data_IF_234953726553
#
_entry.id   IF_234953726553
#
_cell.length_a   1.000
_cell.length_b   1.000
_cell.length_c   1.000
_cell.angle_alpha   90.00
_cell.angle_beta   90.00
_cell.angle_gamma   90.00
#
_symmetry.space_group_name_H-M   'P 1'
#
loop_
_entity.id
_entity.type
_entity.pdbx_description
1 polymer ?
#
# COMPACT_ATOMS: atom_id res chain seq x y z
N UNK A 1 -28.80 22.79 -18.37
CA UNK A 1 -30.25 22.69 -17.64
C UNK A 1 -30.31 21.24 -16.45
N UNK A 2 -30.77 21.43 -15.43
CA UNK A 2 -30.26 20.45 -14.52
C UNK A 2 -31.28 19.04 -14.70
N UNK A 3 -30.74 17.84 -14.66
CA UNK A 3 -31.09 17.25 -13.58
C UNK A 3 -30.33 15.75 -13.60
N UNK A 4 -29.48 14.96 -12.53
CA UNK A 4 -30.17 14.11 -11.56
C UNK A 4 -30.26 12.78 -12.14
N UNK A 5 -29.44 11.71 -11.35
CA UNK A 5 -29.76 10.53 -10.32
C UNK A 5 -28.42 10.27 -10.15
N UNK A 6 -28.04 9.69 -8.88
CA UNK A 6 -27.06 9.38 -8.17
C UNK A 6 -27.45 7.66 -7.58
N UNK A 7 -26.43 6.78 -7.72
CA UNK A 7 -26.64 6.09 -6.95
C UNK A 7 -25.19 5.03 -6.64
N UNK A 8 -24.60 5.27 -5.39
CA UNK A 8 -23.40 4.31 -5.05
C UNK A 8 -23.78 3.15 -4.21
N UNK A 9 -23.39 1.90 -4.40
CA UNK A 9 -23.12 0.83 -3.95
C UNK A 9 -22.26 0.56 -2.60
N UNK A 10 -22.72 0.61 -1.72
CA UNK A 10 -22.81 -0.14 -0.04
C UNK A 10 -22.94 -1.39 -0.23
N UNK A 11 -21.76 -2.91 0.29
CA UNK A 11 -22.09 -3.95 0.42
C UNK A 11 -21.58 -3.94 1.89
N UNK A 12 -22.85 -4.64 2.79
CA UNK A 12 -23.01 -5.26 4.18
C UNK A 12 -23.40 -6.29 3.90
N UNK A 13 -22.91 -7.20 4.36
CA UNK A 13 -23.80 -8.53 4.82
C UNK A 13 -24.36 -9.16 6.06
N UNK A 14 -24.77 -9.86 6.82
CA UNK A 14 -26.08 -9.58 7.91
C UNK A 14 -25.20 -10.82 8.97
N UNK A 15 -25.61 -10.34 10.20
CA UNK A 15 -25.36 -10.97 11.06
C UNK A 15 -26.46 -12.69 10.87
N UNK A 16 -26.36 -13.89 11.62
CA UNK A 16 -26.85 -14.55 12.31
C UNK A 16 -27.39 -14.75 13.93
N UNK A 17 -28.60 -14.86 13.56
CA UNK A 17 -28.94 -15.51 15.06
C UNK A 17 -28.97 -16.95 15.45
N UNK A 18 -28.63 -17.39 16.82
CA UNK A 18 -29.19 -18.51 17.04
C UNK A 18 -29.15 -18.10 18.61
N UNK A 19 -31.01 -18.88 19.18
CA UNK A 19 -31.61 -19.19 20.22
C UNK A 19 -31.10 -19.44 21.49
N UNK A 20 -31.68 -19.16 22.37
CA UNK A 20 -31.55 -19.70 23.90
C UNK A 20 -32.99 -20.63 24.26
N UNK A 21 -32.51 -21.06 25.78
CA UNK A 21 -33.73 -21.91 26.44
C UNK A 21 -33.74 -23.02 27.22
N UNK A 22 -33.76 -22.82 28.67
CA UNK A 22 -34.36 -24.40 29.59
C UNK A 22 -33.17 -24.28 30.72
N UNK A 23 -33.66 -23.32 31.85
CA UNK A 23 -34.79 -23.72 33.02
C UNK A 23 -34.25 -24.93 34.02
N UNK A 24 -34.22 -24.07 35.01
CA UNK A 24 -35.23 -24.58 36.48
C UNK A 24 -34.14 -25.70 37.39
N UNK A 25 -34.00 -25.35 38.79
CA UNK A 25 -34.72 -25.05 39.76
C UNK A 25 -34.06 -24.98 41.06
N UNK A 26 -34.38 -24.09 42.17
CA UNK A 26 -34.48 -24.69 43.74
C UNK A 26 -33.17 -24.92 44.66
N UNK A 27 -33.21 -24.10 45.69
CA UNK A 27 -33.91 -24.07 46.48
C UNK A 27 -32.82 -23.23 48.05
N UNK A 28 -33.13 -22.33 48.69
CA UNK A 28 -32.84 -21.84 50.55
C UNK A 28 -31.44 -22.23 50.97
N UNK A 29 -31.30 -21.00 52.01
CA UNK A 29 -31.54 -20.80 53.46
C UNK A 29 -30.79 -19.55 53.78
N UNK A 30 -31.33 -18.28 54.20
CA UNK A 30 -30.46 -17.65 55.33
C UNK A 30 -29.83 -18.37 56.45
N UNK A 31 -28.53 -17.75 57.35
CA UNK A 31 -28.85 -16.74 58.13
C UNK A 31 -27.52 -16.62 59.15
N UNK A 32 -26.73 -15.65 58.94
CA UNK A 32 -25.95 -14.68 60.47
C UNK A 32 -24.46 -15.43 60.92
N UNK A 33 -23.61 -14.62 61.22
CA UNK A 33 -23.38 -13.97 62.11
C UNK A 33 -22.12 -13.18 61.61
N UNK A 34 -21.88 -11.99 62.27
CA UNK A 34 -20.91 -11.21 62.81
C UNK A 34 -19.16 -10.88 62.28
N UNK A 35 -19.51 -9.86 61.49
CA UNK A 35 -18.60 -8.32 62.16
C UNK A 35 -17.20 -8.59 62.06
N UNK A 36 -16.37 -7.13 62.16
CA UNK A 36 -14.96 -7.05 62.16
C UNK A 36 -14.29 -6.24 63.04
N UNK A 37 -13.17 -6.50 63.23
CA UNK A 37 -11.78 -5.75 63.85
C UNK A 37 -10.66 -4.89 63.54
N UNK A 38 -10.63 -4.32 63.43
CA UNK A 38 -9.27 -2.65 63.48
C UNK A 38 -9.06 -2.86 65.05
N UNK A 39 -7.12 -3.19 65.23
CA UNK A 39 -6.72 -2.66 66.62
C UNK A 39 -5.07 -2.93 66.53
N UNK A 40 -4.21 -2.17 65.94
CA UNK A 40 -3.26 -1.27 66.81
C UNK A 40 -2.76 -2.24 68.05
N UNK A 41 -0.78 -2.55 67.62
CA UNK A 41 0.17 -1.39 68.66
C UNK A 41 0.53 -2.10 69.72
N UNK A 42 1.59 -3.04 70.19
CA UNK A 42 2.41 -2.71 71.03
C UNK A 42 3.96 -3.10 71.02
N UNK A 43 5.30 -2.26 70.90
CA UNK A 43 5.71 -1.39 71.23
C UNK A 43 6.58 -1.79 72.36
N UNK A 44 8.17 -2.26 72.47
CA UNK A 44 9.38 -1.52 73.16
C UNK A 44 10.70 -0.92 72.17
N UNK A 45 10.98 0.83 72.97
CA UNK A 45 11.00 1.51 73.96
C UNK A 45 12.24 1.54 73.87
N UNK A 46 12.38 2.82 73.69
CA UNK A 46 13.46 4.23 74.81
C UNK A 46 13.32 5.31 73.88
N UNK A 47 13.04 6.40 75.08
CA UNK A 47 13.00 7.77 74.90
C UNK A 47 14.78 8.52 75.12
N UNK A 48 14.59 9.94 74.26
CA UNK A 48 15.14 11.02 75.15
C UNK A 48 14.59 12.32 74.18
N UNK A 49 14.19 13.40 74.81
CA UNK A 49 13.75 14.62 74.80
C UNK A 49 14.59 15.11 74.39
N UNK A 50 14.44 16.02 73.01
CA UNK A 50 15.08 17.54 72.95
C UNK A 50 16.35 18.17 73.93
N UNK A 51 16.66 18.42 73.08
CA UNK A 51 16.83 20.30 73.37
C UNK A 51 16.53 21.36 72.39
N UNK A 52 15.04 21.49 72.16
CA UNK A 52 14.15 22.24 71.25
C UNK A 52 13.73 23.97 71.86
N UNK A 53 15.21 24.34 72.51
CA UNK A 53 15.28 25.89 72.57
C UNK A 53 16.03 27.03 72.27
N UNK A 54 16.76 26.36 70.84
CA UNK A 54 17.73 27.09 70.16
C UNK A 54 17.10 27.31 68.63
N UNK A 55 15.81 27.21 68.39
CA UNK A 55 14.74 27.02 67.18
C UNK A 55 14.22 28.64 66.36
N UNK A 56 15.04 29.90 67.41
CA UNK A 56 14.29 30.90 67.04
C UNK A 56 15.07 31.68 65.92
N UNK A 57 16.55 31.34 65.77
CA UNK A 57 17.56 32.16 64.61
C UNK A 57 18.01 31.12 63.28
N UNK A 58 17.27 29.56 63.67
CA UNK A 58 17.81 28.75 62.25
C UNK A 58 16.47 28.40 61.37
N UNK A 59 15.44 29.10 61.49
CA UNK A 59 14.34 29.22 61.06
C UNK A 59 14.58 30.26 59.54
N UNK A 60 15.05 31.61 59.80
CA UNK A 60 15.32 32.72 58.89
C UNK A 60 16.61 32.28 58.17
N UNK A 61 17.40 31.59 58.72
CA UNK A 61 18.81 30.78 57.97
C UNK A 61 18.44 30.05 57.20
N UNK A 62 17.43 29.06 57.29
CA UNK A 62 16.98 27.91 57.19
C UNK A 62 15.87 28.15 55.93
N UNK A 63 15.30 29.16 55.57
CA UNK A 63 14.45 29.97 54.63
C UNK A 63 15.36 30.71 54.03
N UNK A 64 16.31 31.29 54.03
CA UNK A 64 17.46 31.76 53.17
C UNK A 64 18.50 31.07 52.13
N UNK A 65 18.69 29.69 53.40
CA UNK A 65 19.58 28.48 52.56
C UNK A 65 18.49 28.10 51.70
N UNK A 66 17.48 27.55 51.96
CA UNK A 66 16.02 27.16 51.25
C UNK A 66 15.87 28.04 49.89
N UNK A 67 16.14 29.68 49.63
CA UNK A 67 15.73 30.25 49.23
C UNK A 67 16.78 30.75 48.22
N UNK A 68 17.87 30.27 49.01
CA UNK A 68 19.03 30.75 47.99
C UNK A 68 19.24 29.14 46.97
N UNK A 69 18.90 28.46 47.48
CA UNK A 69 19.00 26.91 47.20
C UNK A 69 17.70 27.14 45.97
N UNK A 70 17.00 27.47 46.21
CA UNK A 70 15.70 27.87 45.35
C UNK A 70 15.70 28.68 43.67
N UNK A 71 16.44 30.09 44.67
CA UNK A 71 17.13 31.05 43.71
C UNK A 71 18.55 30.17 42.50
N UNK A 72 19.29 29.21 43.26
CA UNK A 72 20.22 28.40 42.20
C UNK A 72 19.58 27.93 41.55
N UNK A 73 18.32 27.13 42.22
CA UNK A 73 18.20 26.16 41.37
C UNK A 73 17.30 26.04 40.19
N UNK A 74 16.39 27.82 40.30
CA UNK A 74 15.82 28.41 39.08
C UNK A 74 16.80 29.07 37.76
N UNK A 75 18.11 29.36 38.54
CA UNK A 75 19.00 30.20 37.78
C UNK A 75 19.28 28.53 36.99
N UNK A 76 19.39 27.24 37.48
CA UNK A 76 19.87 25.96 36.71
C UNK A 76 19.01 25.71 35.83
N UNK A 77 17.62 25.51 36.50
CA UNK A 77 16.28 25.53 35.45
C UNK A 77 16.45 26.46 34.33
N UNK A 78 16.52 27.71 34.38
CA UNK A 78 16.92 28.90 33.36
C UNK A 78 17.98 28.58 32.65
N UNK A 79 18.82 28.09 33.03
CA UNK A 79 20.51 27.65 32.27
C UNK A 79 19.87 26.28 31.21
N UNK A 80 18.94 25.39 31.83
CA UNK A 80 18.37 24.11 31.18
C UNK A 80 17.79 24.98 29.83
N UNK A 81 16.54 25.75 30.28
CA UNK A 81 15.96 26.24 29.12
C UNK A 81 16.64 26.58 28.41
N UNK A 82 17.33 27.52 28.23
CA UNK A 82 18.46 28.60 27.54
C UNK A 82 19.22 27.68 27.20
N UNK A 83 19.37 26.59 27.24
CA UNK A 83 20.48 25.23 26.99
C UNK A 83 19.77 24.27 25.72
N UNK A 84 18.60 24.31 26.55
CA UNK A 84 17.20 23.53 25.32
C UNK A 84 16.92 24.27 24.17
N UNK A 85 16.61 25.55 24.33
CA UNK A 85 16.49 26.47 23.46
C UNK A 85 17.92 26.89 22.51
N UNK A 86 19.44 27.29 23.00
CA UNK A 86 20.43 26.49 21.97
C UNK A 86 20.26 25.61 21.13
N UNK A 87 20.22 24.58 21.56
CA UNK A 87 20.86 23.62 21.11
C UNK A 87 19.73 23.15 19.97
N UNK A 88 18.45 23.35 20.39
CA UNK A 88 17.38 23.48 19.46
C UNK A 88 17.36 24.25 17.93
N UNK A 89 18.72 25.52 18.04
CA UNK A 89 18.65 26.06 17.09
C UNK A 89 20.13 25.65 16.40
N UNK A 90 20.69 25.57 17.17
CA UNK A 90 22.09 24.41 16.85
C UNK A 90 21.77 23.31 16.01
N UNK A 91 21.02 22.59 16.46
CA UNK A 91 20.48 21.04 15.72
C UNK A 91 20.29 21.39 14.20
N UNK A 92 18.92 22.77 14.17
CA UNK A 92 18.67 23.09 12.85
C UNK A 92 19.16 23.53 11.67
N UNK A 93 20.57 24.73 12.83
CA UNK A 93 21.73 25.50 11.21
C UNK A 93 22.24 24.08 10.78
N UNK A 94 22.34 22.98 11.75
CA UNK A 94 23.58 22.63 11.01
C UNK A 94 23.26 21.29 10.18
N UNK A 95 24.36 21.51 8.87
CA UNK A 95 24.05 20.55 7.70
C UNK A 95 24.24 19.14 7.70
N UNK A 96 24.64 18.46 8.68
CA UNK A 96 24.87 16.99 10.05
C UNK A 96 24.71 17.15 11.07
N UNK A 97 23.06 17.34 11.60
CA UNK A 97 22.78 17.15 12.89
C UNK A 97 23.37 15.66 14.01
N UNK A 98 23.58 14.85 13.15
CA UNK A 98 24.13 13.58 13.88
C UNK A 98 25.74 13.46 14.02
N UNK A 99 26.20 14.72 13.52
CA UNK A 99 27.39 14.82 13.94
C UNK A 99 28.24 15.74 14.96
N UNK A 100 27.15 16.12 15.70
CA UNK A 100 27.06 16.90 17.26
C UNK A 100 26.68 15.71 18.30
N UNK A 101 26.36 14.33 17.59
CA UNK A 101 26.33 13.29 19.05
C UNK A 101 27.85 12.82 19.30
N UNK A 102 28.14 13.02 20.44
CA UNK A 102 29.48 12.63 20.46
C UNK A 102 29.36 11.29 20.62
N UNK A 103 30.56 10.30 20.08
CA UNK A 103 30.75 8.90 20.64
C UNK A 103 31.45 8.74 21.58
N UNK A 104 31.66 8.08 22.96
CA UNK A 104 32.93 8.12 23.85
C UNK A 104 32.88 6.81 23.55
N UNK A 105 34.31 7.11 23.52
CA UNK A 105 35.09 5.13 23.52
C UNK A 105 34.91 4.14 24.65
N UNK A 106 34.70 4.48 25.34
CA UNK A 106 34.33 3.72 26.53
C UNK A 106 32.74 3.50 27.19
N UNK A 107 31.43 4.37 26.52
CA UNK A 107 30.32 4.50 27.19
C UNK A 107 29.75 4.39 25.63
N UNK A 108 28.60 3.07 25.80
CA UNK A 108 27.70 2.65 25.02
C UNK A 108 26.36 3.67 25.27
N UNK A 109 26.02 4.19 26.49
CA UNK A 109 24.88 5.11 26.46
C UNK A 109 25.21 6.86 25.88
N UNK A 110 24.65 7.14 25.08
CA UNK A 110 24.96 8.94 24.99
C UNK A 110 23.68 9.17 25.28
N UNK A 111 23.64 10.21 26.51
CA UNK A 111 22.32 11.05 26.69
C UNK A 111 22.61 12.54 27.02
N UNK A 112 21.81 13.25 25.63
CA UNK A 112 21.87 13.87 25.60
C UNK A 112 20.26 15.48 25.91
N UNK A 113 19.46 14.49 26.79
CA UNK A 113 18.55 15.08 26.72
C UNK A 113 18.44 14.92 28.31
N UNK A 114 19.57 14.27 29.58
CA UNK A 114 19.48 14.13 30.83
C UNK A 114 18.44 13.55 31.20
N UNK A 115 17.58 13.02 31.09
CA UNK A 115 16.47 12.03 31.01
C UNK A 115 16.65 11.02 32.00
N UNK A 116 18.08 10.09 31.18
CA UNK A 116 18.54 9.13 32.36
C UNK A 116 18.93 9.51 33.87
N UNK A 117 18.73 8.64 34.90
CA UNK A 117 18.96 8.68 36.20
C UNK A 117 20.79 8.04 35.90
N UNK A 118 21.74 8.32 36.97
CA UNK A 118 22.63 7.96 36.87
C UNK A 118 23.05 6.29 36.92
N UNK A 119 21.54 5.65 37.97
CA UNK A 119 21.65 4.41 38.27
C UNK A 119 21.08 3.57 37.21
N UNK A 120 20.06 4.40 36.46
CA UNK A 120 19.76 3.56 35.41
C UNK A 120 20.62 3.85 33.83
N UNK A 121 21.25 4.75 33.70
CA UNK A 121 22.66 5.35 33.29
C UNK A 121 23.45 3.52 33.25
N UNK A 122 23.77 3.06 34.62
CA UNK A 122 24.70 2.07 34.41
C UNK A 122 24.04 0.68 34.41
N UNK A 123 22.87 0.49 34.74
CA UNK A 123 21.89 -0.67 34.56
C UNK A 123 21.82 -1.26 33.12
N UNK A 124 21.48 0.39 32.48
CA UNK A 124 21.75 -0.19 30.63
C UNK A 124 23.15 -0.40 30.30
N UNK A 125 24.19 0.38 30.46
CA UNK A 125 25.49 0.04 30.58
C UNK A 125 25.97 -1.48 30.88
N UNK A 126 25.25 -1.75 32.33
CA UNK A 126 25.71 -3.28 32.27
C UNK A 126 25.10 -4.59 31.56
N UNK A 127 23.66 -4.06 30.90
CA UNK A 127 23.05 -4.71 29.97
C UNK A 127 23.30 -5.30 29.46
N UNK A 128 24.12 -4.01 28.25
CA UNK A 128 24.93 -3.84 27.06
C UNK A 128 26.02 -4.67 26.92
N UNK A 129 27.04 -4.71 28.01
CA UNK A 129 27.96 -5.44 27.96
C UNK A 129 27.36 -6.80 28.46
N UNK A 130 26.52 -7.41 29.26
CA UNK A 130 25.98 -8.45 29.21
C UNK A 130 25.40 -9.34 27.62
N UNK A 131 24.78 -8.63 27.10
CA UNK A 131 24.22 -8.90 25.70
C UNK A 131 25.42 -8.85 24.68
N UNK A 132 26.20 -8.07 24.76
CA UNK A 132 27.56 -8.41 23.83
C UNK A 132 28.60 -9.77 24.27
N UNK A 133 28.70 -10.13 25.54
CA UNK A 133 29.52 -10.89 25.95
C UNK A 133 29.06 -12.28 25.46
N UNK A 134 27.09 -12.55 26.03
CA UNK A 134 26.53 -13.30 25.54
C UNK A 134 26.32 -13.95 24.27
N UNK A 135 25.64 -12.55 23.21
CA UNK A 135 24.99 -12.45 21.93
C UNK A 135 26.21 -11.97 21.06
N UNK A 136 27.39 -11.77 21.31
CA UNK A 136 28.14 -11.34 20.54
C UNK A 136 27.75 -9.80 19.40
N UNK A 137 26.82 -9.24 20.22
CA UNK A 137 25.99 -8.00 19.46
C UNK A 137 26.23 -6.89 20.18
N UNK A 138 26.92 -5.72 19.32
CA UNK A 138 27.45 -4.41 19.61
C UNK A 138 26.39 -3.33 19.67
N UNK A 139 25.54 -2.97 21.11
CA UNK A 139 24.53 -2.17 21.38
C UNK A 139 24.80 -0.62 21.29
N UNK A 140 24.56 0.29 20.50
CA UNK A 140 24.04 1.74 21.69
C UNK A 140 22.99 2.55 21.94
N UNK A 141 22.90 3.01 23.10
CA UNK A 141 21.46 4.01 23.13
C UNK A 141 22.19 5.31 23.13
N UNK A 142 21.06 6.00 22.27
CA UNK A 142 20.97 7.47 22.04
C UNK A 142 19.65 8.21 22.23
N UNK A 143 19.92 8.98 23.30
CA UNK A 143 18.85 9.94 23.27
C UNK A 143 19.68 11.15 23.13
N UNK A 144 18.52 12.10 22.49
CA UNK A 144 18.60 13.13 21.27
C UNK A 144 17.51 14.04 21.48
N UNK A 145 17.39 15.57 21.96
CA UNK A 145 16.76 16.53 21.82
C UNK A 145 15.65 16.51 20.97
N UNK A 146 16.40 16.38 19.64
CA UNK A 146 15.81 16.78 18.45
C UNK A 146 16.64 16.25 17.10
N UNK A 147 15.84 15.47 16.06
CA UNK A 147 16.80 15.38 14.62
C UNK A 147 16.54 16.20 13.33
N UNK A 148 16.23 17.46 14.02
CA UNK A 148 16.06 18.47 13.31
C UNK A 148 15.38 18.47 12.02
N UNK A 149 15.96 18.95 10.69
CA UNK A 149 15.08 18.54 9.49
C UNK A 149 15.15 17.17 8.95
N UNK A 150 16.20 15.99 9.18
CA UNK A 150 16.13 15.08 8.74
C UNK A 150 14.90 13.81 9.23
N UNK A 151 14.75 12.89 8.35
CA UNK A 151 13.83 11.80 9.19
C UNK A 151 14.37 11.10 10.15
N UNK A 152 14.01 10.49 11.40
CA UNK A 152 14.46 10.25 12.52
C UNK A 152 15.38 8.92 12.09
N UNK A 153 14.73 8.26 10.85
CA UNK A 153 15.57 7.07 10.26
C UNK A 153 16.37 7.02 9.68
N UNK A 154 16.48 8.49 9.26
CA UNK A 154 17.78 9.11 8.20
C UNK A 154 18.98 9.12 9.43
N UNK A 155 18.45 10.01 10.40
CA UNK A 155 19.32 10.56 11.08
C UNK A 155 20.07 9.44 11.90
N UNK A 156 19.31 8.50 13.01
CA UNK A 156 19.92 7.12 13.38
C UNK A 156 20.67 6.23 12.40
N UNK A 157 20.24 6.08 10.98
CA UNK A 157 21.51 5.33 10.04
C UNK A 157 22.30 6.27 9.82
N UNK A 158 22.27 7.16 9.94
CA UNK A 158 23.69 7.91 9.64
C UNK A 158 24.87 8.18 11.33
N UNK A 159 23.99 8.00 11.97
CA UNK A 159 25.00 7.74 13.40
C UNK A 159 25.22 6.02 13.30
N UNK A 160 24.51 5.00 12.64
CA UNK A 160 25.20 3.64 12.57
C UNK A 160 26.18 3.61 12.05
N UNK A 161 26.06 4.38 10.88
CA UNK A 161 27.00 4.30 9.81
C UNK A 161 28.61 4.90 10.66
N UNK A 162 28.40 6.19 10.58
CA UNK A 162 29.03 6.98 11.08
C UNK A 162 30.26 6.41 12.56
N UNK A 163 29.83 5.70 13.21
CA UNK A 163 30.55 4.67 14.05
C UNK A 163 30.54 3.53 13.79
N UNK A 164 30.36 3.06 12.77
CA UNK A 164 30.34 1.71 12.41
C UNK A 164 30.41 0.67 13.07
N UNK A 165 28.92 0.43 13.68
CA UNK A 165 28.52 0.10 14.78
C UNK A 165 28.51 -1.40 14.09
N UNK A 166 29.23 -2.24 15.10
CA UNK A 166 29.04 -3.90 15.16
C UNK A 166 29.83 -4.25 13.55
N UNK A 167 30.60 -3.52 13.04
CA UNK A 167 31.39 -3.89 11.57
C UNK A 167 32.68 -4.92 12.99
N UNK A 168 33.59 -5.65 11.89
CA UNK A 168 33.14 -6.33 10.08
C UNK A 168 31.79 -7.07 10.48
N UNK A 169 31.55 -7.54 11.14
CA UNK A 169 30.11 -8.40 11.55
C UNK A 169 28.93 -8.41 10.80
N UNK A 170 28.45 -6.66 11.37
CA UNK A 170 27.50 -6.81 10.61
C UNK A 170 26.33 -6.68 12.36
N UNK A 171 26.73 -7.02 13.05
CA UNK A 171 25.62 -7.31 14.62
C UNK A 171 25.87 -5.81 15.71
N UNK A 172 25.41 -5.34 14.61
CA UNK A 172 25.40 -3.89 15.12
C UNK A 172 23.79 -3.69 15.92
N UNK A 173 23.54 -3.04 17.03
CA UNK A 173 21.94 -2.54 17.02
C UNK A 173 22.21 -0.71 17.91
N UNK A 174 21.63 0.18 17.56
CA UNK A 174 21.49 1.61 17.83
C UNK A 174 20.14 1.37 18.23
N UNK A 175 19.54 2.14 19.31
CA UNK A 175 18.71 2.72 19.53
C UNK A 175 18.47 3.87 20.22
N UNK A 176 17.40 5.20 19.04
CA UNK A 176 17.97 6.27 18.73
C UNK A 176 16.10 6.48 19.41
N UNK A 177 16.08 7.66 20.63
CA UNK A 177 14.64 7.95 21.16
C UNK A 177 15.09 9.54 20.85
N UNK A 178 14.13 10.02 20.32
CA UNK A 178 14.25 11.48 19.71
C UNK A 178 13.22 11.89 20.61
N UNK A 179 13.43 12.94 21.40
CA UNK A 179 12.31 13.82 22.60
C UNK A 179 11.41 14.28 21.90
N UNK A 180 11.74 15.49 21.05
CA UNK A 180 10.75 16.16 20.47
C UNK A 180 9.88 15.66 19.62
N UNK A 181 10.47 14.73 18.51
CA UNK A 181 9.85 14.82 17.52
C UNK A 181 8.78 12.93 18.21
N UNK A 182 9.10 12.67 19.67
CA UNK A 182 8.16 11.39 20.16
C UNK A 182 8.59 9.98 19.60
N UNK A 183 9.90 9.99 18.61
CA UNK A 183 10.19 9.04 18.19
C UNK A 183 10.94 7.93 18.86
N UNK A 184 11.27 6.60 18.87
CA UNK A 184 11.74 5.53 19.14
C UNK A 184 12.38 4.73 17.70
N UNK A 185 13.66 4.46 17.22
CA UNK A 185 14.12 4.28 16.27
C UNK A 185 15.00 2.73 16.76
N UNK A 186 15.24 1.95 16.26
CA UNK A 186 16.09 0.90 16.40
C UNK A 186 16.84 0.35 14.97
N UNK A 187 17.31 1.01 14.83
CA UNK A 187 18.48 0.64 13.52
C UNK A 187 19.51 -0.90 14.13
N UNK A 188 19.33 -1.89 12.89
CA UNK A 188 19.96 -2.84 13.12
C UNK A 188 20.50 -3.38 12.15
N UNK A 189 22.19 -4.03 12.39
CA UNK A 189 22.99 -4.13 11.36
C UNK A 189 22.59 -5.35 10.55
N UNK A 190 22.53 -5.19 9.24
CA UNK A 190 22.38 -6.64 8.15
C UNK A 190 22.33 -8.17 8.53
N UNK A 191 23.36 -8.35 9.29
CA UNK A 191 23.32 -9.65 9.92
C UNK A 191 22.30 -10.25 10.89
N UNK A 192 21.86 -9.27 12.05
CA UNK A 192 20.25 -9.68 12.54
C UNK A 192 19.26 -8.43 12.48
N UNK A 193 19.15 -7.58 11.22
CA UNK A 193 18.18 -7.24 10.70
C UNK A 193 16.80 -7.85 10.79
N UNK A 194 16.70 -9.26 10.76
CA UNK A 194 15.60 -9.79 10.07
C UNK A 194 14.97 -10.09 11.34
N UNK A 195 15.60 -10.15 12.83
CA UNK A 195 15.41 -9.80 13.60
C UNK A 195 14.86 -9.23 14.93
N UNK A 196 14.99 -7.98 14.09
CA UNK A 196 14.94 -6.71 15.19
C UNK A 196 14.54 -5.53 13.38
N UNK A 197 13.20 -5.79 13.66
CA UNK A 197 12.12 -5.14 12.80
C UNK A 197 11.10 -4.69 13.21
N UNK A 198 10.28 -3.94 12.36
CA UNK A 198 9.34 -3.00 13.13
C UNK A 198 8.59 -3.68 13.57
N UNK A 199 8.12 -4.71 13.04
CA UNK A 199 6.70 -5.75 13.60
C UNK A 199 7.58 -6.11 15.47
N UNK A 200 8.38 -5.88 15.80
CA UNK A 200 8.91 -6.26 17.34
C UNK A 200 8.76 -4.77 18.12
N UNK A 201 9.72 -4.05 17.36
CA UNK A 201 9.78 -2.55 17.84
C UNK A 201 8.41 -1.61 17.83
N UNK A 202 7.46 -2.07 17.46
CA UNK A 202 6.29 -1.14 17.68
C UNK A 202 5.49 -1.61 18.38
N UNK A 203 5.07 -3.44 18.81
CA UNK A 203 4.55 -3.76 20.12
C UNK A 203 5.17 -3.42 21.36
N UNK A 204 6.88 -3.06 21.45
CA UNK A 204 7.52 -3.21 22.41
C UNK A 204 7.50 -1.86 22.97
N UNK A 205 7.30 -0.42 21.93
CA UNK A 205 7.41 0.71 22.70
C UNK A 205 5.69 0.34 23.32
N UNK A 206 4.83 0.28 22.40
CA UNK A 206 3.49 0.12 22.55
C UNK A 206 2.88 -0.33 24.10
N UNK A 207 3.39 -1.31 24.36
CA UNK A 207 3.08 -2.09 25.86
C UNK A 207 3.99 -1.68 26.64
N UNK A 208 5.37 -1.87 26.59
CA UNK A 208 6.39 -1.28 27.79
C UNK A 208 6.65 0.60 27.90
N UNK A 209 7.28 0.88 26.62
CA UNK A 209 7.90 1.97 26.87
C UNK A 209 6.72 2.98 27.16
N UNK A 210 5.72 3.20 26.29
CA UNK A 210 4.96 4.45 26.47
C UNK A 210 4.23 4.33 27.60
N UNK A 211 3.35 3.25 28.19
CA UNK A 211 2.91 3.31 29.85
C UNK A 211 3.49 4.12 30.46
N UNK A 212 4.80 3.94 30.53
CA UNK A 212 5.66 4.42 31.76
C UNK A 212 6.13 5.96 31.56
N UNK A 213 6.14 6.21 30.00
CA UNK A 213 6.49 7.33 29.91
C UNK A 213 5.23 8.57 30.13
N UNK A 214 4.28 7.81 29.97
CA UNK A 214 2.49 8.36 30.77
C UNK A 214 2.76 8.47 32.25
N UNK A 215 3.77 7.19 33.09
CA UNK A 215 3.30 8.11 33.94
C UNK A 215 4.28 8.42 34.95
N UNK A 216 5.09 9.38 33.94
CA UNK A 216 6.21 10.51 34.45
C UNK A 216 7.48 9.46 34.46
N UNK A 217 7.72 8.84 34.26
CA UNK A 217 9.00 7.23 34.40
C UNK A 217 9.92 7.18 32.89
N UNK A 218 10.47 8.11 32.08
CA UNK A 218 11.07 8.03 31.22
C UNK A 218 12.41 7.33 31.33
N UNK A 219 13.31 7.33 32.38
CA UNK A 219 14.49 7.20 32.42
C UNK A 219 14.43 5.06 32.84
N UNK A 220 13.43 4.74 33.59
CA UNK A 220 12.79 3.26 33.59
C UNK A 220 12.27 3.03 32.31
N UNK A 221 10.88 3.50 31.97
CA UNK A 221 10.76 3.23 30.48
C UNK A 221 11.83 2.59 29.45
N UNK A 222 13.34 3.39 29.59
CA UNK A 222 14.31 3.12 28.56
C UNK A 222 14.70 2.37 29.03
N UNK A 223 15.38 1.92 30.59
CA UNK A 223 15.80 0.58 30.79
C UNK A 223 14.97 -0.77 30.26
N UNK A 224 13.58 -0.53 30.69
CA UNK A 224 13.03 -1.35 30.47
C UNK A 224 12.18 -1.92 28.74
N UNK A 225 12.49 -0.97 27.75
CA UNK A 225 12.76 -1.40 26.35
C UNK A 225 14.48 -1.89 25.80
N UNK A 226 15.51 -1.57 26.30
CA UNK A 226 16.76 -1.97 26.35
C UNK A 226 16.80 -3.82 26.99
N UNK A 227 15.88 -3.74 28.04
CA UNK A 227 15.98 -5.31 28.59
C UNK A 227 14.96 -5.79 27.21
N UNK A 228 13.75 -5.29 27.27
CA UNK A 228 13.16 -6.50 25.90
C UNK A 228 14.06 -6.42 24.55
N UNK A 229 14.83 -5.64 24.53
CA UNK A 229 16.07 -5.62 22.76
C UNK A 229 16.78 -6.66 23.93
N UNK A 230 17.40 -7.01 24.97
CA UNK A 230 18.31 -8.10 24.80
C UNK A 230 17.67 -9.30 24.98
N UNK A 231 16.49 -9.25 25.56
CA UNK A 231 15.72 -10.39 25.89
C UNK A 231 15.53 -10.98 24.47
N UNK A 232 15.18 -10.10 23.34
CA UNK A 232 14.78 -10.63 21.68
C UNK A 232 16.44 -11.15 21.53
N UNK A 233 17.49 -10.47 21.77
CA UNK A 233 18.78 -10.82 21.64
C UNK A 233 19.22 -12.23 21.83
N UNK A 234 18.69 -12.59 23.09
CA UNK A 234 19.09 -13.69 24.29
C UNK A 234 18.31 -14.59 23.65
N UNK A 235 17.29 -14.65 23.12
CA UNK A 235 16.05 -15.62 22.12
C UNK A 235 16.45 -16.15 20.65
N UNK A 236 17.12 -14.89 20.02
CA UNK A 236 17.36 -15.31 18.77
C UNK A 236 18.68 -15.43 18.17
N UNK A 237 19.41 -15.56 19.28
CA UNK A 237 21.33 -15.10 18.78
C UNK A 237 21.48 -16.04 18.34
N UNK A 238 21.18 -17.69 19.26
CA UNK A 238 21.08 -18.89 18.34
C UNK A 238 21.09 -19.16 17.07
N UNK A 239 20.15 -18.54 16.55
CA UNK A 239 19.37 -18.90 15.21
C UNK A 239 20.39 -18.02 13.94
N UNK A 240 20.86 -16.40 14.70
CA UNK A 240 21.91 -15.77 13.39
C UNK A 240 23.51 -16.15 13.52
N UNK A 241 23.49 -16.83 14.41
CA UNK A 241 24.72 -18.11 14.51
C UNK A 241 24.84 -19.02 14.10
N UNK A 242 23.96 -19.62 13.25
CA UNK A 242 23.56 -20.88 12.73
C UNK A 242 23.32 -19.89 11.14
N UNK A 243 24.34 -20.70 10.45
CA UNK A 243 24.87 -20.27 9.04
C UNK A 243 26.19 -21.46 8.48
N UNK A 244 26.08 -21.91 7.25
CA UNK A 244 27.53 -22.24 6.61
C UNK A 244 28.77 -21.30 6.37
N UNK A 245 28.24 -20.51 6.26
CA UNK A 245 29.47 -18.80 6.17
C UNK A 245 29.32 -18.46 6.87
N UNK A 246 30.72 -17.77 6.73
CA UNK A 246 31.20 -16.41 8.17
C UNK A 246 30.18 -15.36 8.18
N UNK A 247 29.96 -14.21 9.01
CA UNK A 247 28.93 -13.38 9.21
C UNK A 247 29.29 -12.56 8.06
N UNK A 248 30.56 -12.34 7.81
CA UNK A 248 30.96 -10.71 6.80
C UNK A 248 30.59 -11.52 5.12
N UNK A 249 31.37 -12.51 4.99
CA UNK A 249 30.45 -13.49 3.13
C UNK A 249 29.23 -13.29 3.40
N UNK A 250 28.41 -13.52 4.49
CA UNK A 250 26.81 -13.85 4.52
C UNK A 250 26.11 -12.74 4.38
N UNK A 251 27.24 -11.32 4.79
CA UNK A 251 26.65 -10.18 4.51
C UNK A 251 26.19 -9.10 3.35
N UNK A 252 27.75 -9.90 2.53
CA UNK A 252 28.06 -9.58 1.42
C UNK A 252 26.92 -10.23 0.22
N UNK A 253 26.63 -11.62 0.75
CA UNK A 253 25.19 -12.36 0.09
C UNK A 253 24.07 -11.58 0.14
N UNK A 254 23.82 -11.42 1.09
CA UNK A 254 22.94 -10.52 1.31
C UNK A 254 22.27 -9.36 0.96
N UNK A 255 23.67 -8.35 0.95
CA UNK A 255 23.48 -6.70 0.25
C UNK A 255 23.51 -7.39 -1.04
N UNK A 256 23.97 -7.65 -1.75
CA UNK A 256 23.42 -8.41 -3.02
C UNK A 256 22.79 -8.61 -3.61
N UNK A 257 21.60 -9.52 -2.88
CA UNK A 257 20.38 -10.25 -3.05
C UNK A 257 19.27 -9.51 -2.86
N UNK A 258 19.63 -8.18 -1.59
CA UNK A 258 18.99 -6.67 -1.82
C UNK A 258 18.93 -6.15 -2.83
N UNK A 259 20.21 -5.60 -3.81
CA UNK A 259 20.19 -5.47 -4.77
C UNK A 259 19.81 -5.37 -6.03
N UNK A 260 19.84 -7.00 -6.14
CA UNK A 260 19.11 -7.64 -7.27
C UNK A 260 18.17 -7.39 -6.94
N UNK A 261 17.13 -7.71 -5.85
CA UNK A 261 15.75 -7.76 -5.95
C UNK A 261 15.01 -6.00 -5.89
N UNK A 262 15.67 -4.90 -5.70
CA UNK A 262 15.43 -3.79 -5.60
C UNK A 262 15.75 -3.49 -7.30
N UNK A 263 16.82 -4.11 -8.39
CA UNK A 263 16.91 -3.90 -9.70
C UNK A 263 15.53 -5.01 -10.37
N UNK A 264 15.12 -6.13 -9.77
CA UNK A 264 14.03 -6.96 -10.37
C UNK A 264 12.51 -6.12 -10.26
N UNK A 265 12.53 -5.33 -8.90
CA UNK A 265 11.23 -4.88 -9.02
C UNK A 265 10.79 -3.41 -9.11
N UNK A 266 11.85 -2.58 -9.02
CA UNK A 266 11.53 -1.43 -9.62
C UNK A 266 11.71 -1.18 -10.85
N UNK A 267 12.70 -1.61 -11.34
CA UNK A 267 13.11 -1.58 -12.80
C UNK A 267 12.38 -1.60 -13.97
N UNK A 268 11.65 -2.60 -13.68
CA UNK A 268 10.71 -2.97 -14.70
C UNK A 268 9.22 -2.19 -14.90
N UNK A 269 8.90 -1.41 -13.98
CA UNK A 269 7.94 -0.24 -13.87
C UNK A 269 8.59 0.98 -14.52
N UNK A 270 10.00 1.21 -14.50
CA UNK A 270 10.77 2.63 -15.14
C UNK A 270 10.43 2.27 -17.01
N UNK A 271 10.80 1.14 -16.82
CA UNK A 271 11.16 0.18 -18.09
C UNK A 271 9.70 0.69 -19.01
N UNK A 272 8.54 -0.03 -18.21
CA UNK A 272 7.02 0.29 -18.88
C UNK A 272 6.55 1.17 -19.12
N UNK A 273 7.02 2.58 -18.10
CA UNK A 273 6.56 3.59 -18.02
C UNK A 273 7.28 4.60 -18.99
N UNK A 274 8.55 3.87 -19.91
CA UNK A 274 9.12 4.71 -20.41
C UNK A 274 8.49 4.01 -22.00
N UNK A 275 8.45 2.91 -22.04
CA UNK A 275 7.41 2.24 -23.23
C UNK A 275 6.36 2.79 -23.75
N UNK A 276 5.19 3.46 -22.81
CA UNK A 276 4.22 3.74 -22.48
C UNK A 276 4.04 5.57 -23.01
N UNK A 277 5.16 6.20 -22.54
CA UNK A 277 5.27 7.62 -22.39
C UNK A 277 5.46 7.52 -24.22
N UNK A 278 6.80 6.39 -25.05
CA UNK A 278 7.30 6.96 -25.91
C UNK A 278 5.85 6.35 -26.70
N UNK A 279 4.97 5.71 -26.88
CA UNK A 279 4.05 4.89 -27.41
C UNK A 279 2.97 6.05 -27.61
N UNK A 280 2.38 6.97 -26.44
CA UNK A 280 1.72 7.98 -26.44
C UNK A 280 1.99 8.83 -26.95
N UNK A 281 3.61 9.48 -27.14
CA UNK A 281 3.69 10.24 -27.68
C UNK A 281 4.19 10.24 -29.57
N UNK A 282 4.43 8.98 -29.50
CA UNK A 282 4.36 8.09 -31.37
C UNK A 282 2.75 8.93 -31.83
N UNK A 283 2.04 8.26 -30.92
CA UNK A 283 0.51 8.28 -31.46
C UNK A 283 0.18 9.94 -31.41
N UNK A 284 0.42 10.99 -30.70
CA UNK A 284 0.11 12.01 -30.65
C UNK A 284 0.74 12.72 -31.75
N UNK A 285 2.02 12.44 -31.98
CA UNK A 285 2.94 12.97 -33.17
C UNK A 285 2.19 12.23 -34.35
N UNK A 286 1.42 11.32 -34.65
CA UNK A 286 0.93 10.77 -35.93
C UNK A 286 -0.39 11.31 -35.79
N UNK A 287 -1.33 11.62 -34.49
CA UNK A 287 -2.55 12.70 -34.78
C UNK A 287 -1.91 13.99 -35.53
N UNK A 288 -1.03 14.71 -34.94
CA UNK A 288 -0.34 15.62 -35.70
C UNK A 288 -0.23 16.08 -37.52
N UNK A 289 0.84 14.71 -37.49
CA UNK A 289 0.90 14.36 -38.92
C UNK A 289 -0.75 14.73 -40.03
N UNK A 290 -1.58 14.01 -39.44
CA UNK A 290 -2.79 14.33 -40.19
C UNK A 290 -2.83 15.72 -40.21
N UNK A 291 -2.55 16.50 -39.46
CA UNK A 291 -3.04 18.32 -39.58
C UNK A 291 -2.52 18.56 -40.45
N UNK A 292 -1.20 18.21 -41.59
CA UNK A 292 -0.10 18.64 -42.27
C UNK A 292 -0.91 18.35 -43.37
N UNK A 293 -0.50 19.28 -44.55
CA UNK A 293 -0.69 18.75 -46.10
C UNK A 293 0.58 17.94 -46.65
N UNK A 294 0.20 16.42 -46.85
CA UNK A 294 1.33 15.92 -47.63
C UNK A 294 2.53 16.25 -48.77
N UNK A 295 1.86 17.46 -49.49
CA UNK A 295 2.58 18.25 -50.53
C UNK A 295 2.80 19.32 -49.95
N UNK A 296 2.75 20.08 -49.72
CA UNK A 296 3.19 21.80 -49.09
C UNK A 296 3.24 21.84 -47.69
N UNK A 297 3.30 20.87 -46.72
CA UNK A 297 3.31 20.65 -45.42
C UNK A 297 2.97 22.23 -44.87
N UNK A 298 1.93 22.80 -45.37
CA UNK A 298 1.37 23.83 -44.15
C UNK A 298 0.18 22.63 -43.49
N UNK A 299 -0.90 23.93 -42.63
CA UNK A 299 -1.82 23.44 -41.60
C UNK A 299 -2.83 23.44 -42.63
N UNK A 300 -4.20 22.37 -42.61
CA UNK A 300 -5.02 22.20 -42.93
C UNK A 300 -6.57 22.38 -41.86
N UNK A 301 -7.47 22.92 -42.66
CA UNK A 301 -8.46 23.57 -41.95
C UNK A 301 -9.40 21.91 -41.67
N UNK A 302 -10.50 22.25 -40.89
CA UNK A 302 -10.79 20.58 -40.63
C UNK A 302 -12.04 21.11 -41.44
N UNK A 303 -12.90 19.98 -42.41
CA UNK A 303 -13.91 20.73 -42.74
C UNK A 303 -15.30 19.90 -42.47
N UNK A 304 -16.11 21.12 -42.14
CA UNK A 304 -17.63 20.70 -41.59
C UNK A 304 -18.71 20.86 -42.67
N UNK A 305 -18.40 21.20 -43.59
CA UNK A 305 -19.83 21.31 -44.63
C UNK A 305 -19.86 20.72 -45.27
N UNK A 306 -21.37 20.17 -45.52
CA UNK A 306 -21.67 19.11 -45.81
C UNK A 306 -21.64 18.99 -47.55
N UNK A 307 -21.71 20.05 -48.26
CA UNK A 307 -21.71 20.44 -49.63
C UNK A 307 -20.10 20.40 -50.35
N UNK A 308 -19.05 20.41 -49.47
CA UNK A 308 -17.44 20.14 -49.25
C UNK A 308 -17.02 18.91 -49.09
N UNK A 309 -17.92 18.24 -48.10
CA UNK A 309 -17.79 16.82 -47.85
C UNK A 309 -18.31 15.97 -48.96
N UNK A 310 -19.44 16.24 -49.55
CA UNK A 310 -19.39 15.83 -50.33
C UNK A 310 -18.80 15.42 -51.70
N UNK A 311 -18.41 16.66 -52.13
CA UNK A 311 -17.33 16.52 -53.11
C UNK A 311 -15.90 16.03 -53.07
N UNK A 312 -15.46 16.13 -51.74
CA UNK A 312 -14.16 15.39 -51.36
C UNK A 312 -13.93 13.98 -50.84
N UNK A 313 -15.45 13.26 -50.41
CA UNK A 313 -15.47 12.08 -50.18
C UNK A 313 -15.96 11.08 -51.60
N UNK A 314 -15.87 9.90 -51.15
CA UNK A 314 -16.79 8.68 -52.20
C UNK A 314 -18.34 8.80 -51.50
N UNK A 315 -18.96 8.61 -52.55
CA UNK A 315 -20.52 8.52 -52.49
C UNK A 315 -20.46 7.33 -50.91
N UNK A 316 -20.02 6.24 -51.18
CA UNK A 316 -19.69 5.23 -50.25
C UNK A 316 -19.18 6.09 -48.78
N UNK A 317 -18.60 6.85 -48.53
CA UNK A 317 -17.96 7.46 -47.40
C UNK A 317 -18.40 8.52 -46.47
N UNK A 318 -19.33 9.19 -47.69
CA UNK A 318 -20.50 10.13 -47.33
C UNK A 318 -21.53 9.63 -47.00
N UNK A 319 -21.82 8.31 -47.10
CA UNK A 319 -23.59 7.82 -46.99
C UNK A 319 -23.24 6.88 -45.75
N UNK A 320 -22.17 6.70 -45.13
CA UNK A 320 -21.40 5.93 -43.62
C UNK A 320 -21.41 7.48 -42.58
N UNK A 321 -21.25 8.06 -42.96
CA UNK A 321 -20.89 8.89 -42.18
C UNK A 321 -22.34 9.86 -41.95
N UNK A 322 -23.16 9.74 -43.12
CA UNK A 322 -24.69 10.97 -42.55
C UNK A 322 -25.15 9.47 -41.62
N UNK A 323 -25.20 8.51 -42.17
CA UNK A 323 -25.74 6.90 -41.20
C UNK A 323 -25.26 6.46 -39.92
N UNK A 324 -24.51 7.48 -39.48
CA UNK A 324 -23.52 7.32 -38.00
C UNK A 324 -22.81 6.22 -38.16
N UNK A 325 -22.28 5.00 -39.18
CA UNK A 325 -22.00 3.71 -39.33
C UNK A 325 -20.43 4.36 -38.94
N UNK A 326 -19.49 5.53 -39.52
CA UNK A 326 -18.42 5.33 -39.48
C UNK A 326 -18.03 7.01 -38.94
N UNK A 327 -17.17 7.18 -38.35
CA UNK A 327 -16.29 8.79 -38.57
C UNK A 327 -15.69 9.03 -39.31
N UNK A 328 -15.38 9.45 -40.46
CA UNK A 328 -14.19 10.52 -41.15
C UNK A 328 -14.42 11.30 -40.16
N UNK A 329 -12.46 11.83 -40.24
CA UNK A 329 -11.86 13.49 -40.29
C UNK A 329 -11.22 13.64 -41.83
N UNK A 330 -12.19 14.87 -42.34
CA UNK A 330 -11.62 15.28 -43.53
C UNK A 330 -11.04 16.81 -43.52
N UNK A 331 -9.97 16.86 -44.02
CA UNK A 331 -9.20 17.95 -44.02
C UNK A 331 -8.72 18.78 -45.75
N UNK A 332 -9.06 20.04 -45.54
CA UNK A 332 -8.23 20.27 -46.86
C UNK A 332 -7.83 21.54 -46.54
N UNK A 333 -6.84 21.34 -47.33
CA UNK A 333 -5.82 22.80 -47.36
C UNK A 333 -6.04 24.09 -48.21
N UNK A 334 -5.44 24.70 -47.06
CA UNK A 334 -5.89 26.28 -48.06
C UNK A 334 -5.31 26.47 -49.46
N UNK A 335 -4.17 26.15 -49.16
CA UNK A 335 -3.26 26.30 -50.61
C UNK A 335 -3.29 25.63 -51.68
N UNK A 336 -3.24 24.49 -51.33
CA UNK A 336 -3.24 23.08 -51.70
C UNK A 336 -4.88 22.76 -53.08
N UNK A 337 -4.95 23.16 -54.10
CA UNK A 337 -6.25 22.79 -54.81
C UNK A 337 -6.69 21.24 -54.77
N UNK A 338 -5.50 20.19 -54.67
CA UNK A 338 -5.95 18.98 -54.98
C UNK A 338 -5.36 18.43 -53.47
N UNK A 339 -5.03 19.28 -52.60
CA UNK A 339 -4.40 18.56 -51.49
C UNK A 339 -5.36 18.53 -50.17
N UNK A 340 -6.09 17.09 -50.32
CA UNK A 340 -6.81 16.72 -48.85
C UNK A 340 -6.97 15.50 -48.55
N UNK A 341 -6.99 15.20 -47.09
CA UNK A 341 -7.07 13.87 -46.22
C UNK A 341 -8.19 13.53 -46.17
N UNK A 342 -8.54 12.61 -46.42
CA UNK A 342 -9.59 11.66 -45.08
C UNK A 342 -9.24 10.66 -44.67
N UNK A 343 -9.27 10.64 -43.28
CA UNK A 343 -8.54 9.73 -42.40
C UNK A 343 -10.01 8.79 -41.38
N UNK A 344 -10.15 7.79 -41.64
CA UNK A 344 -11.01 6.89 -40.79
C UNK A 344 -10.92 6.89 -39.61
N UNK A 345 -11.53 7.48 -38.49
CA UNK A 345 -11.06 7.70 -37.31
C UNK A 345 -12.03 6.70 -36.21
N UNK A 346 -13.09 6.18 -36.36
CA UNK A 346 -13.94 4.50 -35.45
C UNK A 346 -14.98 4.33 -36.92
N UNK A 347 -15.18 2.86 -36.66
CA UNK A 347 -16.27 2.61 -37.17
C UNK A 347 -16.97 1.83 -36.02
N UNK A 348 -18.61 2.31 -35.62
CA UNK A 348 -19.32 1.93 -35.29
C UNK A 348 -19.40 0.59 -35.58
N UNK A 349 -19.09 -0.64 -35.08
CA UNK A 349 -18.92 -2.30 -35.57
C UNK A 349 -20.44 -2.98 -34.54
N UNK A 350 -21.45 -1.97 -34.27
CA UNK A 350 -22.28 -2.26 -33.77
C UNK A 350 -23.47 -3.05 -34.30
N UNK A 351 -23.89 -4.59 -34.00
CA UNK A 351 -24.59 -5.41 -34.56
C UNK A 351 -26.35 -5.12 -34.56
N UNK A 352 -26.22 -3.94 -34.69
CA UNK A 352 -27.38 -3.55 -34.66
C UNK A 352 -27.99 -3.21 -36.31
N UNK A 353 -29.04 -3.38 -36.47
CA UNK A 353 -29.82 -3.72 -37.96
C UNK A 353 -29.53 -2.76 -38.79
N UNK A 354 -28.60 -1.55 -38.31
CA UNK A 354 -28.13 -0.72 -39.11
C UNK A 354 -26.77 -0.74 -39.52
N UNK A 355 -26.04 -0.36 -40.52
CA UNK A 355 -24.85 -0.39 -40.87
C UNK A 355 -23.95 -1.63 -40.44
N UNK A 356 -24.65 -2.40 -41.80
CA UNK A 356 -23.93 -3.72 -41.94
C UNK A 356 -23.28 -3.84 -43.26
N UNK A 357 -21.65 -4.25 -43.37
CA UNK A 357 -20.79 -3.97 -44.73
C UNK A 357 -21.36 -4.96 -45.86
N UNK A 358 -21.52 -3.94 -46.93
CA UNK A 358 -21.98 -4.54 -48.29
C UNK A 358 -20.84 -5.32 -48.51
N UNK A 359 -21.26 -6.76 -49.25
CA UNK A 359 -20.30 -7.67 -50.20
C UNK A 359 -19.82 -7.46 -51.35
N UNK A 360 -20.95 -6.61 -51.80
CA UNK A 360 -19.94 -5.73 -53.37
C UNK A 360 -19.74 -4.84 -53.49
N UNK A 361 -19.75 -3.56 -52.36
CA UNK A 361 -18.77 -2.52 -52.25
C UNK A 361 -18.23 -1.90 -51.16
N UNK A 362 -18.57 -2.94 -50.40
CA UNK A 362 -17.17 -3.28 -49.31
C UNK A 362 -17.49 -1.65 -47.94
N UNK A 363 -18.40 -0.67 -48.42
CA UNK A 363 -19.10 -0.24 -47.71
C UNK A 363 -20.17 -0.18 -46.57
N UNK A 364 -19.92 0.43 -45.10
CA UNK A 364 -21.08 -0.39 -43.81
C UNK A 364 -22.55 0.88 -44.45
N UNK A 365 -22.87 0.53 -45.58
CA UNK A 365 -24.55 1.24 -45.82
C UNK A 365 -25.40 0.64 -45.98
N UNK A 366 -25.45 -0.54 -45.67
CA UNK A 366 -26.52 -1.54 -45.72
C UNK A 366 -27.49 -2.18 -44.63
N UNK A 367 -28.49 -1.62 -45.04
CA UNK A 367 -29.53 -2.04 -43.98
C UNK A 367 -30.28 -3.26 -43.76
N UNK A 368 -30.71 -3.80 -42.69
CA UNK A 368 -31.33 -5.78 -42.41
C UNK A 368 -32.99 -5.01 -42.39
N UNK A 369 -33.72 -5.47 -43.01
CA UNK A 369 -35.02 -5.91 -42.78
C UNK A 369 -35.47 -6.77 -42.42
N UNK A 370 -36.21 -7.42 -41.55
CA UNK A 370 -36.93 -8.68 -41.09
C UNK A 370 -37.93 -8.91 -40.60
N UNK A 371 -38.30 -9.63 -41.75
CA UNK A 371 -39.75 -9.96 -41.59
C UNK A 371 -40.16 -11.76 -41.34
N UNK A 372 -41.07 -12.15 -40.35
CA UNK A 372 -41.26 -13.54 -40.10
C UNK A 372 -42.42 -13.57 -41.10
N UNK A 373 -42.15 -14.74 -41.86
CA UNK A 373 -43.23 -15.21 -43.15
C UNK A 373 -44.15 -16.02 -42.26
N UNK A 374 -43.98 -16.89 -41.49
CA UNK A 374 -44.37 -17.88 -40.81
C UNK A 374 -43.54 -18.52 -39.39
N UNK A 375 -43.91 -18.30 -38.10
CA UNK A 375 -43.73 -18.61 -37.31
C UNK A 375 -43.62 -20.29 -37.14
N UNK A 376 -42.76 -21.01 -36.25
CA UNK A 376 -42.30 -22.28 -35.82
C UNK A 376 -44.05 -23.03 -35.33
N UNK A 377 -44.40 -23.90 -35.35
CA UNK A 377 -45.13 -24.98 -34.58
C UNK A 377 -44.43 -26.12 -34.40
N UNK A 378 -45.19 -27.36 -33.42
CA UNK A 378 -45.14 -28.22 -32.80
C UNK A 378 -44.48 -29.38 -34.16
N UNK A 379 -45.41 -29.05 -35.27
CA UNK A 379 -45.21 -30.03 -36.66
C UNK A 379 -44.47 -29.59 -37.60
N UNK A 380 -44.13 -28.39 -37.74
CA UNK A 380 -43.57 -27.40 -38.98
C UNK A 380 -43.11 -26.72 -38.85
N UNK A 381 -42.01 -26.37 -39.32
CA UNK A 381 -40.76 -25.67 -39.32
C UNK A 381 -41.06 -23.92 -40.00
N UNK A 382 -40.76 -22.81 -39.06
CA UNK A 382 -41.07 -21.61 -39.54
C UNK A 382 -39.62 -20.90 -40.65
N UNK A 383 -40.63 -19.57 -40.79
CA UNK A 383 -39.59 -18.88 -42.22
C UNK A 383 -39.36 -17.87 -41.82
N UNK A 384 -38.13 -17.22 -41.83
CA UNK A 384 -37.96 -15.87 -41.78
C UNK A 384 -36.96 -15.25 -42.95
N UNK A 385 -37.41 -14.46 -43.52
CA UNK A 385 -37.03 -13.53 -44.41
C UNK A 385 -36.36 -12.09 -44.04
N UNK A 386 -35.07 -12.22 -44.11
CA UNK A 386 -34.19 -11.45 -44.29
C UNK A 386 -33.91 -10.28 -45.57
N UNK A 387 -33.83 -9.12 -45.76
CA UNK A 387 -33.82 -8.45 -46.83
C UNK A 387 -32.31 -7.23 -46.75
N UNK A 388 -31.57 -7.56 -47.29
CA UNK A 388 -30.48 -6.69 -47.27
C UNK A 388 -30.55 -5.38 -47.93
N UNK A 389 -30.67 -3.97 -47.66
CA UNK A 389 -30.17 -3.10 -48.73
C UNK A 389 -29.44 -2.38 -48.55
N UNK A 390 -28.42 -1.94 -49.55
CA UNK A 390 -27.62 -1.45 -49.68
C UNK A 390 -28.00 0.05 -50.10
N UNK A 391 -27.72 0.76 -49.94
CA UNK A 391 -28.06 2.70 -50.21
C UNK A 391 -26.90 3.07 -51.24
N UNK A 392 -25.51 2.71 -51.13
CA UNK A 392 -24.52 3.04 -51.93
C UNK A 392 -24.93 2.30 -53.38
N UNK A 393 -24.62 0.74 -53.62
CA UNK A 393 -24.91 0.26 -54.51
C UNK A 393 -25.94 -0.09 -54.92
N UNK A 394 -27.16 0.16 -54.25
CA UNK A 394 -28.76 -0.06 -54.22
C UNK A 394 -28.53 -2.12 -54.77
N UNK A 395 -27.74 -3.05 -54.51
CA UNK A 395 -28.05 -4.13 -54.36
C UNK A 395 -28.84 -4.67 -53.62
N UNK A 396 -29.41 -5.27 -53.45
CA UNK A 396 -30.48 -5.99 -52.84
C UNK A 396 -30.03 -8.00 -52.76
N UNK A 397 -30.44 -8.19 -51.53
CA UNK A 397 -30.67 -9.79 -51.40
C UNK A 397 -31.56 -10.31 -49.84
N UNK A 398 -32.21 -11.33 -50.26
CA UNK A 398 -32.96 -12.20 -49.96
C UNK A 398 -32.48 -13.06 -49.27
N UNK A 399 -32.60 -13.29 -48.00
CA UNK A 399 -32.27 -14.82 -47.96
C UNK A 399 -33.19 -15.13 -46.68
N UNK A 400 -33.53 -16.44 -46.94
CA UNK A 400 -34.36 -16.99 -46.12
C UNK A 400 -34.32 -17.93 -45.12
N UNK A 401 -33.90 -17.65 -43.75
CA UNK A 401 -33.87 -18.56 -42.60
C UNK A 401 -34.67 -19.02 -42.09
N UNK A 402 -34.68 -20.65 -42.27
CA UNK A 402 -35.34 -21.79 -41.61
C UNK A 402 -35.58 -21.46 -40.06
N UNK A 403 -36.73 -21.27 -38.88
CA UNK A 403 -37.05 -21.50 -38.09
C UNK A 403 -36.87 -22.82 -37.56
N UNK A 404 -36.47 -23.32 -36.69
CA UNK A 404 -36.32 -24.89 -36.67
C UNK A 404 -37.61 -25.05 -35.44
N UNK A 405 -38.45 -25.69 -35.45
CA UNK A 405 -39.09 -26.43 -34.12
C UNK A 405 -38.81 -26.27 -32.98
N UNK A 406 -39.32 -26.13 -31.93
CA UNK A 406 -38.91 -26.60 -30.49
C UNK A 406 -38.77 -27.54 -30.22
N UNK A 407 -37.50 -28.43 -29.90
CA UNK A 407 -37.13 -29.80 -29.81
C UNK A 407 -37.91 -30.09 -28.46
N UNK A 408 -39.37 -31.07 -28.31
CA UNK A 408 -39.66 -31.83 -27.23
C UNK A 408 -38.58 -32.63 -26.45
N UNK A 409 -38.06 -32.14 -25.13
CA UNK A 409 -36.71 -32.92 -24.78
C UNK A 409 -38.23 -33.78 -23.94
N UNK A 410 -37.82 -35.00 -24.44
CA UNK A 410 -38.70 -36.15 -24.21
C UNK A 410 -37.63 -36.29 -22.43
N UNK A 411 -38.52 -36.07 -21.35
CA UNK A 411 -37.48 -35.79 -20.08
C UNK A 411 -36.84 -36.84 -19.35
N UNK A 412 -36.81 -38.21 -19.91
CA UNK A 412 -36.13 -39.82 -19.67
C UNK A 412 -35.39 -40.06 -19.81
N UNK A 413 -34.85 -39.30 -21.61
CA UNK A 413 -33.68 -39.57 -22.04
C UNK A 413 -32.58 -38.89 -22.34
N UNK A 414 -31.53 -39.17 -21.49
CA UNK A 414 -30.27 -38.30 -21.64
C UNK A 414 -29.75 -37.61 -23.16
N UNK A 415 -29.36 -36.49 -23.31
CA UNK A 415 -29.09 -35.61 -24.43
C UNK A 415 -27.96 -36.27 -25.30
N UNK A 416 -27.37 -36.86 -24.64
CA UNK A 416 -25.95 -37.54 -25.65
C UNK A 416 -26.34 -39.06 -26.21
N UNK A 417 -27.73 -39.69 -25.83
CA UNK A 417 -27.88 -40.96 -26.85
C UNK A 417 -27.60 -41.55 -28.39
N UNK A 418 -27.95 -40.13 -29.01
CA UNK A 418 -27.44 -40.15 -30.45
C UNK A 418 -26.11 -40.15 -31.22
N UNK A 419 -25.75 -40.29 -30.10
CA UNK A 419 -24.12 -39.99 -30.29
C UNK A 419 -23.55 -41.44 -30.35
N UNK A 420 -24.44 -42.10 -29.17
CA UNK A 420 -24.23 -43.72 -29.02
C UNK A 420 -24.68 -44.48 -30.42
N UNK A 421 -25.58 -44.15 -30.96
CA UNK A 421 -26.47 -44.50 -32.17
C UNK A 421 -25.54 -44.65 -33.17
N UNK A 422 -24.96 -43.28 -33.58
CA UNK A 422 -24.02 -43.46 -34.74
C UNK A 422 -22.78 -43.86 -34.37
N UNK A 423 -22.86 -44.86 -33.78
CA UNK A 423 -21.35 -45.92 -33.23
C UNK A 423 -21.47 -46.73 -33.33
N UNK A 424 -22.95 -47.37 -33.37
CA UNK A 424 -23.04 -48.90 -33.50
C UNK A 424 -23.78 -49.36 -35.30
N UNK A 425 -24.00 -47.88 -36.01
CA UNK A 425 -24.83 -48.40 -37.48
C UNK A 425 -22.99 -48.40 -38.61
N UNK A 426 -22.07 -47.92 -38.27
CA UNK A 426 -20.80 -48.16 -38.51
C UNK A 426 -19.91 -49.54 -38.31
N UNK A 427 -20.41 -50.20 -36.91
CA UNK A 427 -20.21 -51.77 -36.80
C UNK A 427 -20.77 -53.31 -37.71
N UNK A 428 -21.87 -52.57 -37.69
CA UNK A 428 -22.65 -53.64 -38.99
C UNK A 428 -22.55 -53.41 -40.25
N UNK A 429 -21.90 -52.85 -41.34
CA UNK A 429 -21.55 -52.76 -42.34
C UNK A 429 -20.46 -53.48 -42.94
N UNK A 430 -19.81 -54.57 -41.98
CA UNK A 430 -18.64 -55.14 -42.25
C UNK A 430 -18.68 -56.23 -42.71
N UNK A 431 -19.79 -57.32 -43.47
CA UNK A 431 -19.98 -58.56 -43.13
C UNK A 431 -20.88 -58.85 -44.22
N UNK A 432 -20.52 -59.37 -44.85
CA UNK A 432 -20.79 -59.99 -46.52
C UNK A 432 -20.74 -59.14 -47.99
N UNK A 433 -19.92 -59.12 -48.30
CA UNK A 433 -19.76 -59.54 -50.14
C UNK A 433 -19.39 -60.74 -50.58
N UNK A 434 -20.28 -61.41 -50.52
CA UNK A 434 -20.45 -62.51 -51.57
C UNK A 434 -20.29 -62.48 -52.96
N UNK A 435 -19.60 -62.44 -54.01
CA UNK A 435 -19.19 -62.66 -55.35
C UNK A 435 -19.86 -61.97 -56.57
#
# INVERSE_FOLDING_TARGET
MWRRCSTVAAVRLPCAAISGGGNTTAVAASSSLSSPLLTSRRHAGFDLLSPLSKLGQSRDLAADLKAGRQRNNREIVASFEKMQTMDEIHYRKTQRPWGLVPRYAKKRVTDLVGILSSEDRMEIEQAIDKMQSLCKTDMYVVLVPTVGYTTPKAFANSIFFDWAIGEPNGNGLLLVIAQREATVQLISGLSIEEYFDNNFLAPAVREVFQPLVRDGKPSQATVQLVYAIARQAHEMHMRWEKGLLTLPTRNKVRFVGKTVRYGVKQVPYLVAGVLFFTACTAWLMSQLLDTVCPKCHHLMSRVRDDATLQKLMTRGQYLELINGCAYYRVWKCPHCADGHSVVLCSRDMHQNTKCLQCMDCQYYTCSLEKEIMKLPSKREDGLKKLTYSCANCHVGREVLLPLYRPLAIDTEKQWYDFLVEGSQTHQKTNGKLHL
#
